data_IF_944518697622
#
_entry.id   IF_944518697622
#
_cell.length_a   1.000
_cell.length_b   1.000
_cell.length_c   1.000
_cell.angle_alpha   90.00
_cell.angle_beta   90.00
_cell.angle_gamma   90.00
#
_symmetry.space_group_name_H-M   'P 1'
#
loop_
_entity.id
_entity.type
_entity.pdbx_description
1 polymer ?
#
# COMPACT_ATOMS: atom_id res chain seq x y z
N UNK A 1 -27.02 -11.58 -14.26
CA UNK A 1 -25.51 -11.58 -14.06
C UNK A 1 -25.21 -10.71 -12.87
N UNK A 2 -25.40 -11.09 -11.34
CA UNK A 2 -25.30 -10.82 -10.58
C UNK A 2 -23.80 -10.48 -10.37
N UNK A 3 -23.18 -9.23 -9.93
CA UNK A 3 -22.20 -9.16 -9.03
C UNK A 3 -22.18 -9.33 -7.89
N UNK A 4 -20.74 -10.07 -7.78
CA UNK A 4 -20.72 -10.15 -6.64
C UNK A 4 -20.06 -9.15 -5.63
N UNK A 5 -20.43 -8.70 -4.45
CA UNK A 5 -19.65 -7.95 -3.19
C UNK A 5 -18.62 -8.55 -3.10
N UNK A 6 -17.47 -8.10 -3.79
CA UNK A 6 -15.68 -8.39 -2.91
C UNK A 6 -15.59 -8.38 -1.33
N UNK A 7 -15.96 -9.78 -0.98
CA UNK A 7 -16.37 -9.73 0.72
C UNK A 7 -14.51 -9.29 1.28
N UNK A 8 -14.53 -8.21 1.90
CA UNK A 8 -12.96 -8.38 2.70
C UNK A 8 -13.53 -8.93 3.45
N UNK A 9 -11.92 -9.70 3.95
CA UNK A 9 -11.41 -11.41 4.90
C UNK A 9 -11.97 -10.72 6.34
N UNK A 10 -12.61 -11.73 6.97
CA UNK A 10 -12.91 -11.45 8.32
C UNK A 10 -11.23 -11.78 9.31
N UNK A 11 -11.78 -10.71 10.28
CA UNK A 11 -10.62 -10.74 11.35
C UNK A 11 -9.82 -12.14 11.90
N UNK A 12 -8.39 -11.96 11.99
CA UNK A 12 -7.56 -13.55 12.69
C UNK A 12 -6.87 -12.59 13.70
N UNK A 13 -6.24 -13.28 14.52
CA UNK A 13 -5.61 -12.00 15.70
C UNK A 13 -4.09 -11.83 15.16
N UNK A 14 -3.64 -12.10 13.96
CA UNK A 14 -2.52 -11.46 13.52
C UNK A 14 -2.78 -10.10 12.13
N UNK A 15 -2.95 -9.05 12.25
CA UNK A 15 -2.71 -7.96 11.67
C UNK A 15 -4.00 -6.88 11.35
N UNK A 16 -3.31 -5.94 12.01
CA UNK A 16 -4.03 -4.35 11.62
C UNK A 16 -4.20 -4.53 10.26
N UNK A 17 -3.48 -4.90 9.48
CA UNK A 17 -3.34 -5.01 7.69
C UNK A 17 -4.63 -4.83 7.09
N UNK A 18 -5.24 -5.80 7.48
CA UNK A 18 -6.94 -6.06 7.08
C UNK A 18 -7.92 -4.74 7.26
N UNK A 19 -7.40 -3.88 7.98
CA UNK A 19 -8.28 -2.50 8.12
C UNK A 19 -7.58 -1.31 7.34
N UNK A 20 -8.63 -0.58 6.68
CA UNK A 20 -8.24 0.89 6.10
C UNK A 20 -8.37 2.04 7.05
N UNK A 21 -7.33 2.33 6.98
CA UNK A 21 -6.57 3.12 8.16
C UNK A 21 -7.70 4.67 7.65
N UNK A 22 -7.82 5.92 8.76
CA UNK A 22 -8.40 6.99 8.16
C UNK A 22 -7.88 7.77 7.49
N UNK A 23 -6.46 7.76 7.41
CA UNK A 23 -5.05 8.49 6.99
C UNK A 23 -5.00 8.10 5.57
N UNK A 24 -5.40 6.80 4.99
CA UNK A 24 -5.09 5.75 3.74
C UNK A 24 -6.35 6.66 2.83
N UNK A 25 -7.98 6.78 3.68
CA UNK A 25 -8.72 7.49 2.59
C UNK A 25 -8.30 9.19 2.67
N UNK A 26 -7.88 9.57 3.88
CA UNK A 26 -7.75 11.42 3.29
C UNK A 26 -6.34 11.21 1.88
N UNK A 27 -5.65 10.70 1.96
CA UNK A 27 -4.32 10.14 0.91
C UNK A 27 -5.50 9.80 -0.23
N UNK A 28 -5.72 8.58 0.03
CA UNK A 28 -6.05 8.30 -1.60
C UNK A 28 -7.57 9.72 -2.00
N UNK A 29 -8.64 10.51 -1.47
CA UNK A 29 -8.50 11.43 -2.12
C UNK A 29 -7.84 12.84 -2.14
N UNK A 30 -6.59 12.66 -1.92
CA UNK A 30 -5.91 13.71 -2.02
C UNK A 30 -5.21 13.50 -3.65
N UNK A 31 -5.01 12.18 -3.74
CA UNK A 31 -4.57 11.64 -5.61
C UNK A 31 -5.61 12.08 -6.63
N UNK A 32 -6.77 11.49 -6.01
CA UNK A 32 -7.65 11.80 -6.70
C UNK A 32 -8.29 12.79 -7.39
N UNK A 33 -7.98 14.01 -6.63
CA UNK A 33 -8.28 15.44 -7.13
C UNK A 33 -7.26 15.96 -7.38
N UNK A 34 -6.08 15.17 -7.44
CA UNK A 34 -4.71 15.70 -8.59
C UNK A 34 -4.24 14.47 -9.48
N UNK A 35 -5.03 13.76 -9.75
CA UNK A 35 -5.01 12.48 -11.00
C UNK A 35 -3.78 12.89 -12.03
N UNK A 36 -3.79 13.99 -12.73
CA UNK A 36 -2.85 14.18 -13.34
C UNK A 36 -1.00 14.06 -13.18
N UNK A 37 -0.84 14.05 -11.88
CA UNK A 37 0.17 14.33 -11.27
C UNK A 37 1.34 13.18 -11.74
N UNK A 38 0.01 11.79 -11.48
CA UNK A 38 0.85 10.48 -10.93
C UNK A 38 0.92 9.81 -11.97
N UNK A 39 0.30 9.78 -13.55
CA UNK A 39 0.42 8.85 -14.09
C UNK A 39 2.20 8.70 -14.61
N UNK A 40 2.72 7.22 -14.73
CA UNK A 40 4.10 7.01 -14.83
C UNK A 40 5.13 7.29 -13.64
N UNK A 41 4.82 7.95 -12.47
CA UNK A 41 5.73 7.77 -11.71
C UNK A 41 5.51 6.57 -10.98
N UNK A 42 6.60 6.00 -10.68
CA UNK A 42 7.26 5.11 -9.61
C UNK A 42 7.15 5.69 -8.19
N UNK A 43 6.01 4.76 -8.01
CA UNK A 43 5.54 5.02 -6.25
C UNK A 43 5.95 3.89 -5.47
N UNK A 44 6.30 4.12 -4.23
CA UNK A 44 6.70 3.16 -2.98
C UNK A 44 5.13 3.40 -2.54
N UNK A 45 4.59 2.41 -1.57
CA UNK A 45 3.40 2.38 -0.84
C UNK A 45 3.98 1.10 0.27
N UNK A 46 4.88 1.79 1.27
CA UNK A 46 5.41 1.51 2.56
C UNK A 46 4.69 0.84 3.74
N UNK A 47 4.89 -0.10 4.02
CA UNK A 47 3.57 -0.84 5.22
C UNK A 47 2.20 -0.45 4.65
N UNK A 48 1.84 -1.05 3.15
CA UNK A 48 0.70 -0.62 2.38
C UNK A 48 -0.93 -1.02 3.49
N UNK A 49 -0.42 -2.09 3.92
CA UNK A 49 -2.18 -2.96 4.29
C UNK A 49 -2.84 -3.57 3.88
N UNK A 50 -3.76 -3.27 3.41
CA UNK A 50 -4.94 -3.36 2.57
C UNK A 50 -4.45 -2.65 1.29
N UNK A 51 -3.62 -1.85 1.28
CA UNK A 51 -3.32 -1.16 0.18
C UNK A 51 -4.03 0.28 -1.02
N UNK A 52 -4.77 0.44 0.18
CA UNK A 52 -5.64 1.80 -0.72
C UNK A 52 -4.74 2.63 -1.81
N UNK A 53 -4.32 3.75 -0.99
CA UNK A 53 -3.04 4.08 -1.46
C UNK A 53 -2.60 3.73 -2.65
N UNK A 54 -1.75 2.88 -2.64
CA UNK A 54 -1.12 2.41 -3.83
C UNK A 54 -1.98 1.73 -4.96
N UNK A 55 -3.47 1.40 -4.57
CA UNK A 55 -4.42 0.95 -5.43
C UNK A 55 -5.08 2.20 -6.25
N UNK A 56 -4.70 3.50 -5.62
CA UNK A 56 -5.55 4.71 -6.40
C UNK A 56 -4.80 5.15 -7.40
N UNK A 57 -3.53 5.18 -7.10
CA UNK A 57 -1.92 5.64 -7.60
C UNK A 57 -1.44 4.94 -8.24
N UNK A 58 -2.07 3.46 -8.88
CA UNK A 58 -2.23 2.52 -10.13
C UNK A 58 -3.19 2.81 -10.69
N UNK A 59 -4.24 2.84 -10.16
CA UNK A 59 -5.84 3.46 -11.29
C UNK A 59 -5.26 5.01 -11.67
N UNK A 60 -4.72 5.62 -11.17
CA UNK A 60 -4.03 6.44 -12.05
C UNK A 60 -2.57 6.70 -12.83
N UNK A 61 -2.23 5.29 -13.28
CA UNK A 61 -1.87 4.99 -13.52
C UNK A 61 0.11 5.39 -13.55
N UNK A 62 -0.02 5.37 -12.07
CA UNK A 62 1.59 5.00 -11.69
C UNK A 62 2.16 3.61 -11.49
N UNK A 63 3.27 3.52 -11.37
CA UNK A 63 3.80 1.98 -11.28
C UNK A 63 3.72 2.21 -10.08
N UNK A 64 3.07 0.94 -9.27
CA UNK A 64 3.48 1.27 -7.77
C UNK A 64 4.30 -0.26 -7.26
N UNK A 65 4.87 0.11 -6.39
CA UNK A 65 5.73 -1.10 -5.42
C UNK A 65 4.85 -0.86 -4.37
N UNK A 66 4.66 -2.15 -3.85
CA UNK A 66 3.62 -1.65 -2.09
C UNK A 66 4.19 -3.30 -1.41
N UNK A 67 4.06 -2.69 -0.44
CA UNK A 67 5.46 -3.02 0.73
C UNK A 67 4.20 -3.35 2.07
N UNK A 68 4.69 -4.76 2.85
CA UNK A 68 4.08 -4.72 4.33
C UNK A 68 5.06 -6.50 4.73
N UNK A 69 4.96 -6.40 5.61
CA UNK A 69 4.98 -7.53 6.42
C UNK A 69 5.19 -9.15 5.40
N UNK A 70 5.58 -10.13 6.02
CA UNK A 70 5.14 -11.33 4.95
C UNK A 70 3.87 -11.81 5.29
N UNK A 71 2.90 -11.92 6.63
CA UNK A 71 1.86 -12.21 7.02
C UNK A 71 0.82 -11.06 5.96
N UNK A 72 0.70 -10.49 5.79
CA UNK A 72 0.31 -9.74 5.00
C UNK A 72 0.07 -8.94 3.58
N UNK A 73 1.30 -10.06 2.79
CA UNK A 73 1.54 -10.19 1.60
C UNK A 73 0.43 -10.69 0.80
N UNK A 74 -0.12 -11.69 1.01
CA UNK A 74 -1.80 -12.54 0.56
C UNK A 74 -2.19 -11.48 0.29
N UNK A 75 -2.90 -11.11 1.28
CA UNK A 75 -4.15 -9.71 1.08
C UNK A 75 -3.71 -8.66 0.17
N UNK A 76 -2.59 -8.14 -0.07
CA UNK A 76 -2.18 -7.00 -0.45
C UNK A 76 -2.59 -7.32 -1.92
N UNK A 77 -1.42 -8.77 -2.57
CA UNK A 77 -1.50 -9.08 -3.65
C UNK A 77 -3.11 -9.03 -3.76
N UNK A 78 -4.01 -9.59 -3.26
CA UNK A 78 -5.14 -10.02 -3.28
C UNK A 78 -6.65 -9.10 -4.16
N UNK A 79 -5.86 -7.51 -3.23
CA UNK A 79 -6.71 -6.65 -2.95
C UNK A 79 -6.20 -6.24 -4.13
N UNK A 80 -4.83 -5.80 -4.16
CA UNK A 80 -5.12 -4.97 -6.06
C UNK A 80 -4.97 -5.47 -7.17
N UNK A 81 -5.22 -7.42 -7.15
CA UNK A 81 -5.51 -8.12 -8.10
C UNK A 81 -7.56 -7.72 -8.15
N UNK A 82 -8.17 -7.47 -6.94
CA UNK A 82 -9.48 -7.40 -7.39
C UNK A 82 -9.88 -6.10 -7.63
N UNK A 83 -9.25 -5.54 -7.20
CA UNK A 83 -9.07 -3.89 -8.18
C UNK A 83 -8.50 -3.79 -9.75
N UNK A 84 -8.00 -4.78 -10.41
CA UNK A 84 -7.51 -4.86 -11.68
C UNK A 84 -6.47 -3.66 -11.22
N UNK A 85 -5.60 -3.74 -10.80
CA UNK A 85 -4.15 -2.76 -10.48
C UNK A 85 -3.16 -3.94 -10.53
N UNK A 86 -2.26 -3.42 -11.53
CA UNK A 86 -1.03 -4.22 -11.95
C UNK A 86 0.06 -3.55 -10.54
N UNK A 87 0.92 -4.30 -9.54
CA UNK A 87 1.71 -3.81 -8.58
C UNK A 87 2.70 -4.79 -8.40
N UNK A 88 3.81 -4.28 -8.04
CA UNK A 88 4.91 -5.08 -7.71
C UNK A 88 4.82 -5.08 -5.60
N UNK A 89 4.21 -6.88 -5.23
CA UNK A 89 3.85 -6.68 -4.11
C UNK A 89 5.67 -7.44 -3.18
N UNK A 90 5.68 -6.58 -2.40
CA UNK A 90 7.16 -6.78 -1.99
C UNK A 90 7.42 -7.53 -0.27
N UNK A 91 7.46 -8.40 0.46
CA UNK A 91 7.78 -7.92 2.01
C UNK A 91 8.80 -7.04 2.17
N UNK A 92 8.76 -5.93 3.05
CA UNK A 92 9.72 -5.15 3.93
C UNK A 92 9.54 -4.75 5.30
N UNK A 93 10.83 -4.69 5.95
CA UNK A 93 10.06 -4.15 7.37
C UNK A 93 11.29 -2.72 7.86
N UNK A 94 10.90 -2.00 8.30
CA UNK A 94 11.21 -1.02 9.24
C UNK A 94 12.71 -1.27 9.60
N UNK A 95 13.52 -0.43 9.56
CA UNK A 95 15.17 -0.52 9.49
C UNK A 95 16.20 -1.23 8.58
N UNK A 96 15.48 -2.14 7.80
CA UNK A 96 15.84 -2.97 6.50
C UNK A 96 16.40 -2.56 5.66
N UNK A 97 17.61 -3.06 4.78
CA UNK A 97 18.19 -2.44 3.54
C UNK A 97 17.08 -2.31 2.64
N UNK A 98 16.95 -1.17 2.04
CA UNK A 98 15.52 -0.35 1.13
C UNK A 98 16.36 -0.96 -0.45
N UNK A 99 17.60 -1.56 -1.02
CA UNK A 99 18.01 -1.89 -2.67
C UNK A 99 17.17 -2.99 -3.10
N UNK A 100 16.64 -3.58 -2.26
CA UNK A 100 16.14 -4.57 -2.44
C UNK A 100 14.59 -4.18 -2.92
N UNK A 101 13.91 -2.64 -2.49
CA UNK A 101 13.08 -2.29 -3.29
C UNK A 101 13.25 -1.77 -4.59
N UNK A 102 14.44 -1.61 -5.00
CA UNK A 102 14.47 -1.45 -6.33
C UNK A 102 14.59 0.42 -6.42
N UNK A 103 15.31 0.98 -5.67
CA UNK A 103 14.75 2.58 -5.85
C UNK A 103 15.46 3.01 -7.47
N UNK A 104 15.10 4.38 -7.73
CA UNK A 104 14.77 5.22 -7.10
C UNK A 104 13.42 5.35 -7.39
N UNK A 105 12.34 6.02 -6.47
CA UNK A 105 10.94 6.54 -6.41
C UNK A 105 10.85 7.56 -6.47
N UNK A 106 9.84 8.38 -7.42
CA UNK A 106 9.43 9.74 -6.91
C UNK A 106 8.15 9.81 -5.98
N UNK A 107 8.01 8.98 -5.74
CA UNK A 107 6.99 9.30 -4.40
C UNK A 107 6.58 8.07 -3.51
N UNK A 108 7.06 8.38 -1.97
CA UNK A 108 7.20 7.21 -1.24
C UNK A 108 6.09 7.75 -0.07
N UNK A 109 5.02 6.65 0.42
CA UNK A 109 3.60 7.01 0.95
C UNK A 109 3.87 5.49 2.02
N UNK A 110 3.35 6.29 3.41
CA UNK A 110 3.00 5.80 4.73
C UNK A 110 1.96 5.96 5.13
N UNK A 111 1.02 5.04 5.28
CA UNK A 111 -0.29 5.44 5.91
C UNK A 111 -0.90 4.54 6.87
N UNK A 112 -0.74 5.18 8.09
CA UNK A 112 -0.86 4.23 9.59
C UNK A 112 -0.66 5.40 10.82
N UNK A 113 -0.31 4.42 11.50
CA UNK A 113 0.04 4.29 12.74
C UNK A 113 1.89 3.95 12.88
N UNK A 114 2.87 4.78 13.22
CA UNK A 114 4.03 4.11 13.16
C UNK A 114 4.11 2.51 14.59
N UNK A 115 4.75 1.66 13.92
CA UNK A 115 4.82 0.33 15.25
C UNK A 115 5.46 1.09 16.74
N UNK A 116 4.84 0.63 17.86
CA UNK A 116 5.13 1.15 18.95
C UNK A 116 6.48 1.55 19.46
N UNK A 117 7.49 0.39 18.57
CA UNK A 117 8.65 1.44 19.14
C UNK A 117 9.67 1.76 18.08
N UNK A 118 8.71 2.75 17.39
CA UNK A 118 9.44 3.70 16.34
C UNK A 118 10.28 4.56 16.85
N UNK A 119 11.27 4.16 17.40
CA UNK A 119 13.02 5.07 18.22
C UNK A 119 13.68 5.07 17.05
N UNK A 120 13.36 4.59 15.47
CA UNK A 120 15.11 4.24 14.92
C UNK A 120 15.42 5.55 14.03
N UNK A 121 14.28 6.45 14.16
CA UNK A 121 15.32 7.53 12.78
C UNK A 121 16.15 8.69 13.43
N UNK A 122 16.57 8.25 14.29
CA UNK A 122 17.31 8.65 14.73
C UNK A 122 19.16 8.34 15.06
N UNK A 123 19.41 7.05 14.49
CA UNK A 123 20.77 7.10 14.52
C UNK A 123 21.63 6.74 13.06
#
# INVERSE_FOLDING_TARGET
MGMEKGAQAKFTAEGFASTVWDSSIVVAKYFERHAARYKGLRCLDLSAGCGLAGIVLGKLGAHVTATDLPGNLPLLSDNFNINGVAARVVQHWWGSDAASLSPPFDLIIACGEPPENFTDLHS
#
